data_IF_466960764498
#
_entry.id   IF_466960764498
#
_cell.length_a   1.000
_cell.length_b   1.000
_cell.length_c   1.000
_cell.angle_alpha   90.00
_cell.angle_beta   90.00
_cell.angle_gamma   90.00
#
_symmetry.space_group_name_H-M   'P 1'
#
loop_
_entity.id
_entity.type
_entity.pdbx_description
1 polymer ?
#
# COMPACT_ATOMS: atom_id res chain seq x y z
N UNK A 1 -15.76 26.15 12.81
CA UNK A 1 -14.66 25.66 14.26
C UNK A 1 -14.21 24.14 14.04
N UNK A 2 -12.80 24.09 13.66
CA UNK A 2 -11.93 22.84 13.51
C UNK A 2 -12.73 21.81 14.62
N UNK A 3 -12.79 20.88 13.72
CA UNK A 3 -13.54 19.73 14.29
C UNK A 3 -12.14 19.18 15.74
N UNK A 4 -12.37 18.75 17.10
CA UNK A 4 -12.13 18.29 17.87
C UNK A 4 -10.76 17.72 17.70
N UNK A 5 -10.87 16.92 16.76
CA UNK A 5 -9.94 15.56 15.53
C UNK A 5 -8.71 16.48 14.98
N UNK A 6 -9.13 17.76 14.13
CA UNK A 6 -8.63 18.61 13.53
C UNK A 6 -7.48 18.81 14.27
N UNK A 7 -7.73 19.80 15.97
CA UNK A 7 -7.33 20.37 16.54
C UNK A 7 -5.67 19.27 16.93
N UNK A 8 -6.46 17.73 17.70
CA UNK A 8 -5.75 16.86 18.08
C UNK A 8 -4.33 16.77 17.18
N UNK A 9 -5.32 16.53 15.95
CA UNK A 9 -4.03 16.00 14.96
C UNK A 9 -2.92 17.19 14.37
N UNK A 10 -3.10 18.46 14.46
CA UNK A 10 -2.13 19.70 14.49
C UNK A 10 -1.10 19.31 15.33
N UNK A 11 -1.68 19.21 16.76
CA UNK A 11 -1.11 19.42 18.00
C UNK A 11 0.13 17.92 17.51
N UNK A 12 -0.39 16.74 17.67
CA UNK A 12 0.62 15.38 16.88
C UNK A 12 1.69 15.73 16.34
N UNK A 13 1.45 16.54 14.95
CA UNK A 13 1.94 16.95 14.06
C UNK A 13 3.25 18.18 14.52
N UNK A 14 3.07 18.97 15.08
CA UNK A 14 3.73 19.54 15.82
C UNK A 14 4.60 19.02 16.78
N UNK A 15 4.28 18.24 17.35
CA UNK A 15 5.34 17.17 18.24
C UNK A 15 6.39 16.70 17.61
N UNK A 16 6.00 15.89 16.26
CA UNK A 16 6.65 14.78 15.65
C UNK A 16 7.91 16.11 14.87
N UNK A 17 6.86 17.40 14.38
CA UNK A 17 8.34 17.66 13.54
C UNK A 17 9.59 18.63 15.15
N UNK A 18 9.07 19.47 16.41
CA UNK A 18 9.95 18.77 17.21
C UNK A 18 11.28 18.12 17.32
N UNK A 19 10.53 16.82 17.73
CA UNK A 19 11.84 15.40 17.83
C UNK A 19 12.43 15.14 16.51
N UNK A 20 12.12 15.63 15.67
CA UNK A 20 13.17 15.59 13.66
C UNK A 20 14.01 16.62 14.11
N UNK A 21 13.50 17.73 14.38
CA UNK A 21 14.12 19.36 14.53
C UNK A 21 15.29 19.21 15.73
N UNK A 22 15.25 18.83 16.93
CA UNK A 22 15.72 18.38 18.38
C UNK A 22 17.34 17.90 18.18
N UNK A 23 18.63 18.67 18.28
CA UNK A 23 19.88 18.49 18.71
C UNK A 23 20.03 18.65 19.99
N UNK A 24 21.33 17.61 20.54
CA UNK A 24 21.70 17.94 21.59
C UNK A 24 22.79 18.64 22.09
N UNK A 25 22.04 19.37 23.17
CA UNK A 25 22.63 20.59 23.94
C UNK A 25 21.86 21.41 23.76
N UNK A 26 20.73 22.23 23.12
CA UNK A 26 19.72 22.97 23.15
C UNK A 26 19.61 23.21 23.93
N UNK A 27 20.02 23.25 25.58
CA UNK A 27 19.00 23.75 26.49
C UNK A 27 19.21 25.02 26.88
N UNK A 28 17.67 25.27 27.12
CA UNK A 28 16.99 26.03 28.38
C UNK A 28 15.57 26.02 28.16
N UNK A 29 15.34 25.26 29.56
CA UNK A 29 13.94 24.78 29.94
C UNK A 29 13.58 23.72 29.36
N UNK A 30 12.99 22.72 30.38
CA UNK A 30 11.82 22.20 30.30
C UNK A 30 12.15 20.46 29.80
N UNK A 31 11.62 19.54 30.64
CA UNK A 31 12.04 17.67 30.39
C UNK A 31 12.03 17.85 28.75
N UNK A 32 11.98 17.89 27.90
CA UNK A 32 11.39 18.16 26.34
C UNK A 32 10.90 16.48 25.47
N UNK A 33 11.71 15.86 26.39
CA UNK A 33 11.92 14.26 25.25
C UNK A 33 11.01 13.60 26.19
N UNK A 34 10.31 13.77 27.45
CA UNK A 34 9.80 12.93 28.07
C UNK A 34 8.40 13.20 28.17
N UNK A 35 8.33 14.90 28.22
CA UNK A 35 6.92 15.85 27.73
C UNK A 35 6.34 15.15 26.41
N UNK A 36 7.81 15.31 25.24
CA UNK A 36 6.81 14.85 24.32
C UNK A 36 6.05 12.85 23.97
N UNK A 37 6.95 12.10 24.95
CA UNK A 37 6.49 11.06 25.16
C UNK A 37 4.66 10.95 25.67
N UNK A 38 4.55 11.74 26.63
CA UNK A 38 3.78 11.50 27.51
C UNK A 38 2.15 12.36 26.91
N UNK A 39 2.34 13.31 25.83
CA UNK A 39 1.95 14.22 25.27
C UNK A 39 1.55 13.00 23.64
N UNK A 40 2.65 12.28 22.91
CA UNK A 40 2.20 11.69 22.04
C UNK A 40 1.20 10.44 22.53
N UNK A 41 1.46 9.93 24.12
CA UNK A 41 0.74 8.88 24.65
C UNK A 41 -0.64 9.72 24.83
N UNK A 42 -0.86 10.49 25.48
CA UNK A 42 -2.07 11.37 25.61
C UNK A 42 -2.88 11.38 24.17
N UNK A 43 -2.29 11.62 23.02
CA UNK A 43 -2.49 12.20 21.75
C UNK A 43 -3.67 10.31 21.11
N UNK A 44 -2.39 9.66 21.35
CA UNK A 44 -2.48 8.03 20.48
C UNK A 44 -4.23 7.39 20.76
N UNK A 45 -4.07 7.16 21.49
CA UNK A 45 -5.64 6.63 21.78
C UNK A 45 -6.88 7.77 21.20
N UNK A 46 -6.78 8.60 20.67
CA UNK A 46 -7.37 9.33 19.64
C UNK A 46 -7.34 9.45 18.95
N UNK A 47 -6.27 9.12 17.73
CA UNK A 47 -5.52 9.91 16.64
C UNK A 47 -5.18 8.27 15.81
N UNK A 48 -5.28 7.27 16.46
CA UNK A 48 -3.61 5.88 16.18
C UNK A 48 -4.51 5.06 16.24
N UNK A 49 -3.67 3.65 15.01
CA UNK A 49 -4.75 2.59 15.58
C UNK A 49 -4.03 1.92 16.62
N UNK A 50 -5.18 1.07 17.52
CA UNK A 50 -5.13 0.85 19.12
C UNK A 50 -3.32 0.29 19.23
N UNK A 51 -3.09 -0.94 17.81
CA UNK A 51 -1.52 -1.50 18.24
C UNK A 51 -0.61 -0.81 18.03
N UNK A 52 -0.79 0.43 17.28
CA UNK A 52 0.33 1.45 17.28
C UNK A 52 -0.02 2.43 18.72
N UNK A 53 -0.97 3.12 18.92
CA UNK A 53 -0.94 3.48 20.37
C UNK A 53 -0.72 2.59 21.48
N UNK A 54 -0.95 1.22 21.91
CA UNK A 54 -0.61 0.35 22.80
C UNK A 54 0.92 0.20 22.67
N UNK A 55 1.56 0.16 21.68
CA UNK A 55 2.81 0.18 21.77
C UNK A 55 3.77 1.03 21.91
N UNK A 56 3.22 2.49 21.54
CA UNK A 56 3.37 4.10 22.36
C UNK A 56 3.09 3.96 23.50
N UNK A 57 1.99 3.60 24.02
CA UNK A 57 1.78 3.50 25.34
C UNK A 57 2.75 2.71 26.35
N UNK A 58 3.67 2.02 25.58
CA UNK A 58 4.33 0.84 25.92
C UNK A 58 5.66 1.29 26.50
N UNK A 59 5.86 2.78 26.01
CA UNK A 59 7.08 3.79 26.39
C UNK A 59 7.23 3.85 27.76
N UNK A 60 7.70 3.37 28.93
CA UNK A 60 8.07 3.66 30.02
C UNK A 60 8.89 4.77 30.23
N UNK A 61 8.34 5.81 30.51
CA UNK A 61 9.76 6.94 30.88
C UNK A 61 9.78 7.04 32.44
N UNK A 62 10.86 7.24 32.84
CA UNK A 62 11.31 7.58 34.34
C UNK A 62 12.05 8.62 34.70
N UNK A 63 10.63 9.76 35.21
CA UNK A 63 11.47 11.49 35.00
C UNK A 63 12.42 11.42 36.17
N UNK A 64 13.01 10.53 36.91
CA UNK A 64 13.92 10.91 37.85
C UNK A 64 15.42 10.30 37.73
N UNK A 65 15.15 9.48 36.39
CA UNK A 65 16.60 9.06 35.91
C UNK A 65 16.77 10.35 34.34
N UNK A 66 17.89 10.70 34.66
CA UNK A 66 18.81 11.92 33.72
C UNK A 66 19.27 11.01 32.74
N UNK A 67 19.18 9.66 32.40
CA UNK A 67 19.63 8.73 30.83
C UNK A 67 18.40 8.31 30.19
N UNK A 68 17.17 7.94 31.18
CA UNK A 68 15.57 7.91 30.40
C UNK A 68 15.66 8.84 29.31
N UNK A 69 16.11 10.33 28.95
CA UNK A 69 15.79 11.25 27.84
C UNK A 69 16.25 10.92 26.87
N UNK A 70 17.46 10.54 26.66
CA UNK A 70 18.20 9.58 25.54
C UNK A 70 17.73 8.42 25.13
N UNK A 71 17.51 7.84 25.51
CA UNK A 71 17.09 5.75 25.57
C UNK A 71 15.32 6.32 25.10
N UNK A 72 14.56 7.16 25.69
CA UNK A 72 13.32 7.79 25.18
C UNK A 72 13.46 8.35 23.82
N UNK A 73 14.35 9.18 23.77
CA UNK A 73 14.52 9.96 22.02
C UNK A 73 15.03 8.86 21.01
N UNK A 74 15.93 8.14 21.29
CA UNK A 74 16.04 6.99 20.61
C UNK A 74 14.86 6.08 19.87
N UNK A 75 13.63 5.79 20.85
CA UNK A 75 12.71 5.13 20.52
C UNK A 75 11.69 6.17 20.41
N UNK A 76 11.32 7.11 20.25
CA UNK A 76 10.84 8.11 19.65
C UNK A 76 11.16 8.47 18.05
N UNK A 77 12.89 8.18 17.76
CA UNK A 77 13.10 8.01 16.13
C UNK A 77 12.81 6.93 15.47
N UNK A 78 12.57 5.65 16.15
CA UNK A 78 12.39 4.73 15.63
C UNK A 78 10.61 4.35 15.32
N UNK A 79 9.86 5.49 16.47
CA UNK A 79 8.47 5.70 16.42
C UNK A 79 7.73 6.37 15.34
N UNK A 80 8.55 7.65 14.71
CA UNK A 80 7.96 8.74 14.27
C UNK A 80 7.87 8.11 12.72
N UNK A 81 8.43 7.47 11.99
CA UNK A 81 7.99 6.98 10.75
C UNK A 81 6.97 6.39 10.77
N UNK A 82 6.82 5.27 12.07
CA UNK A 82 5.60 4.58 12.09
C UNK A 82 4.67 5.39 11.93
N UNK A 83 4.61 6.08 12.96
CA UNK A 83 3.25 7.39 13.34
C UNK A 83 2.93 7.90 11.92
N UNK A 84 4.40 8.46 11.13
CA UNK A 84 3.80 9.20 10.27
C UNK A 84 3.26 8.39 9.05
N UNK A 85 3.43 6.97 9.28
CA UNK A 85 2.86 6.72 7.72
C UNK A 85 1.18 5.81 8.37
N UNK A 86 1.21 5.61 9.29
CA UNK A 86 -0.49 5.06 9.91
C UNK A 86 -1.64 6.79 10.09
N UNK A 87 -0.89 8.01 10.05
CA UNK A 87 -1.35 9.73 9.85
C UNK A 87 -1.62 9.19 8.72
N UNK A 88 -0.57 9.22 7.34
CA UNK A 88 -1.01 9.11 5.86
C UNK A 88 -1.75 7.94 5.63
N UNK A 89 -1.82 6.80 6.45
CA UNK A 89 -2.96 5.86 5.95
C UNK A 89 -4.94 6.60 6.41
N UNK A 90 -4.47 6.96 7.47
CA UNK A 90 -6.09 7.39 7.72
C UNK A 90 -6.51 8.66 7.56
N UNK A 91 -5.21 9.61 6.67
CA UNK A 91 -5.76 10.90 5.65
C UNK A 91 -6.53 9.86 4.18
N UNK A 92 -5.91 8.61 4.18
CA UNK A 92 -6.79 7.42 2.73
C UNK A 92 -7.52 6.74 2.98
N UNK A 93 -7.86 7.20 4.67
CA UNK A 93 -9.48 6.02 4.93
C UNK A 93 -9.17 4.66 5.18
N UNK A 94 -7.64 4.61 5.37
CA UNK A 94 -7.16 3.49 6.14
C UNK A 94 -6.63 2.43 5.15
N UNK A 95 -6.43 2.71 3.32
CA UNK A 95 -6.26 2.05 2.92
C UNK A 95 -4.72 2.17 2.45
N UNK A 96 -3.92 1.15 1.96
CA UNK A 96 -2.68 0.77 1.58
C UNK A 96 -2.48 2.01 0.71
N UNK A 97 -0.70 2.52 0.55
CA UNK A 97 -0.46 3.21 -0.19
C UNK A 97 -0.44 2.44 -1.95
N UNK A 98 -0.03 3.41 -3.08
CA UNK A 98 -0.42 2.99 -4.03
C UNK A 98 1.06 2.27 -4.21
N UNK A 99 1.13 0.94 -5.28
CA UNK A 99 2.23 0.12 -5.30
C UNK A 99 3.07 1.29 -6.28
N UNK A 100 4.77 1.57 -6.05
CA UNK A 100 5.59 2.41 -6.36
C UNK A 100 5.64 2.17 -8.20
N UNK A 101 5.42 0.99 -8.00
CA UNK A 101 5.56 0.95 -10.03
C UNK A 101 4.13 1.25 -10.32
N UNK A 102 3.24 1.13 -9.86
CA UNK A 102 2.56 1.55 -11.09
C UNK A 102 2.66 2.95 -11.87
N UNK A 103 2.01 3.29 -13.11
CA UNK A 103 1.97 3.77 -14.14
C UNK A 103 1.31 5.47 -13.28
N UNK A 104 1.82 6.76 -13.66
CA UNK A 104 1.26 7.92 -13.04
C UNK A 104 -0.13 8.15 -12.72
N UNK A 105 -0.97 7.85 -13.98
CA UNK A 105 -2.42 8.03 -14.79
C UNK A 105 -3.06 6.97 -13.73
N UNK A 106 -2.51 6.10 -13.31
CA UNK A 106 -3.16 4.40 -12.60
C UNK A 106 -3.19 5.52 -11.26
N UNK A 107 -1.70 5.20 -10.74
CA UNK A 107 -1.54 6.25 -9.21
C UNK A 107 -2.21 7.47 -8.70
N UNK A 108 -2.62 8.51 -9.57
CA UNK A 108 -3.45 9.28 -9.42
C UNK A 108 -5.02 8.93 -9.32
N UNK A 109 -5.33 8.01 -9.99
CA UNK A 109 -6.91 7.46 -9.94
C UNK A 109 -6.82 6.62 -8.50
N UNK A 110 -6.04 6.25 -8.30
CA UNK A 110 -6.02 5.41 -6.84
C UNK A 110 -5.81 6.33 -5.49
N UNK A 111 -4.95 7.58 -5.49
CA UNK A 111 -4.84 8.17 -4.48
C UNK A 111 -6.44 9.04 -4.73
N UNK A 112 -6.70 9.40 -5.44
CA UNK A 112 -7.92 9.80 -5.66
C UNK A 112 -9.43 8.88 -4.75
N UNK A 113 -9.28 7.90 -5.57
CA UNK A 113 -10.06 6.78 -4.56
C UNK A 113 -9.97 7.06 -2.88
N UNK A 114 -8.60 6.89 -2.79
CA UNK A 114 -8.18 7.31 -1.44
C UNK A 114 -9.18 7.91 -0.46
N UNK A 115 -8.69 9.38 -1.45
CA UNK A 115 -8.96 10.33 -1.01
C UNK A 115 -10.53 10.45 -0.80
N UNK A 116 -11.55 10.24 -0.95
CA UNK A 116 -13.06 10.18 -0.78
C UNK A 116 -13.66 8.52 -0.38
N UNK A 117 -13.04 7.61 -0.21
CA UNK A 117 -13.15 5.93 0.12
C UNK A 117 -14.42 6.07 1.27
N UNK A 118 -13.82 7.04 2.54
CA UNK A 118 -15.21 7.13 3.75
C UNK A 118 -15.90 7.83 3.31
N UNK A 119 -15.95 9.08 2.47
CA UNK A 119 -17.32 10.28 2.38
C UNK A 119 -18.29 9.27 1.23
N UNK A 120 -17.51 8.57 0.04
CA UNK A 120 -18.21 8.02 -1.03
C UNK A 120 -17.30 6.54 -1.65
N UNK A 121 -17.96 5.68 -0.92
CA UNK A 121 -17.23 4.56 -1.04
C UNK A 121 -17.55 3.80 -3.02
N UNK A 122 -18.46 4.37 -3.48
CA UNK A 122 -19.08 4.40 -4.59
C UNK A 122 -18.41 5.02 -5.14
N UNK A 123 -18.01 6.00 -5.11
CA UNK A 123 -16.99 6.92 -5.93
C UNK A 123 -15.80 6.42 -6.23
N UNK A 124 -15.22 5.99 -4.65
CA UNK A 124 -14.07 4.97 -4.78
C UNK A 124 -13.83 3.97 -5.64
N UNK A 125 -14.95 2.90 -5.41
CA UNK A 125 -15.35 1.86 -6.15
C UNK A 125 -14.87 1.93 -7.87
N UNK A 126 -15.63 3.06 -8.07
CA UNK A 126 -15.88 3.77 -9.74
C UNK A 126 -14.52 4.09 -9.89
N UNK A 127 -13.61 4.85 -9.30
CA UNK A 127 -12.16 4.99 -9.66
C UNK A 127 -11.20 3.84 -9.50
N UNK A 128 -11.08 3.22 -8.81
CA UNK A 128 -10.64 1.33 -8.51
C UNK A 128 -10.44 1.07 -9.53
N UNK A 129 -12.37 0.54 -10.27
CA UNK A 129 -12.23 0.22 -11.80
C UNK A 129 -11.81 0.43 -12.63
N UNK A 130 -11.70 1.79 -12.58
CA UNK A 130 -10.99 2.82 -14.02
C UNK A 130 -9.19 2.03 -13.94
N UNK A 131 -8.85 2.27 -12.13
CA UNK A 131 -7.03 1.93 -11.68
C UNK A 131 -7.11 0.25 -12.94
N UNK A 132 -8.13 -0.74 -12.35
CA UNK A 132 -8.10 -2.25 -12.78
C UNK A 132 -8.12 -1.93 -14.92
N UNK A 133 -8.97 -1.13 -15.08
CA UNK A 133 -9.09 -1.46 -16.80
C UNK A 133 -7.89 -0.65 -17.44
N UNK A 134 -7.47 1.00 -16.71
CA UNK A 134 -6.27 1.38 -17.23
C UNK A 134 -4.51 0.27 -17.14
N UNK A 135 -4.64 -0.37 -15.68
CA UNK A 135 -3.77 -1.27 -15.69
C UNK A 135 -4.02 -1.89 -16.29
N UNK A 136 -5.03 -3.37 -17.26
CA UNK A 136 -5.51 -3.96 -18.10
C UNK A 136 -4.83 -3.34 -19.61
N UNK A 137 -4.87 -1.91 -19.76
CA UNK A 137 -4.45 -1.41 -21.08
C UNK A 137 -2.83 -1.06 -21.01
N UNK A 138 -2.33 -1.07 -20.03
CA UNK A 138 -1.22 -0.60 -19.58
C UNK A 138 -0.24 -1.82 -19.85
N UNK A 139 -0.78 -3.34 -19.64
CA UNK A 139 -0.40 -4.51 -19.91
C UNK A 139 -1.07 -5.11 -21.04
N UNK A 140 -1.09 -4.57 -22.22
CA UNK A 140 -0.92 -4.75 -23.23
C UNK A 140 -2.69 -5.14 -23.81
N UNK A 141 -3.61 -5.26 -22.76
CA UNK A 141 -5.01 -5.43 -23.00
C UNK A 141 -5.23 -3.84 -24.00
N UNK A 142 -6.89 -4.41 -24.40
CA UNK A 142 -7.83 -3.40 -24.81
C UNK A 142 -8.09 -2.60 -23.68
N UNK A 143 -8.90 -3.15 -22.96
CA UNK A 143 -9.05 -2.77 -21.00
C UNK A 143 -10.65 -2.50 -21.41
N UNK A 144 -10.96 -3.09 -22.70
CA UNK A 144 -12.94 -2.74 -23.33
C UNK A 144 -13.73 -3.99 -22.57
N UNK A 145 -13.22 -5.27 -22.29
CA UNK A 145 -14.09 -6.05 -21.19
C UNK A 145 -13.28 -6.60 -20.63
N UNK A 146 -13.41 -6.22 -19.03
CA UNK A 146 -12.63 -6.33 -17.89
C UNK A 146 -12.98 -7.98 -17.78
N UNK A 147 -13.80 -9.09 -17.90
CA UNK A 147 -13.59 -10.19 -17.77
C UNK A 147 -12.84 -10.76 -19.03
N UNK A 148 -12.47 -10.36 -19.89
CA UNK A 148 -11.79 -10.83 -21.30
C UNK A 148 -10.48 -10.69 -21.24
N UNK A 149 -10.20 -9.54 -20.94
CA UNK A 149 -8.71 -8.98 -20.34
C UNK A 149 -7.96 -9.40 -19.28
N UNK A 150 -8.78 -9.91 -17.93
CA UNK A 150 -8.42 -10.46 -16.53
C UNK A 150 -8.19 -12.23 -17.63
N UNK A 151 -8.79 -12.95 -18.65
CA UNK A 151 -8.99 -13.85 -18.74
C UNK A 151 -6.88 -14.09 -19.93
N UNK A 152 -7.44 -13.04 -20.47
CA UNK A 152 -6.06 -12.49 -21.57
C UNK A 152 -4.52 -12.27 -20.65
N UNK A 153 -5.14 -11.82 -19.65
CA UNK A 153 -3.84 -11.64 -18.63
C UNK A 153 -3.40 -12.75 -17.57
N UNK A 154 -4.20 -13.46 -17.47
CA UNK A 154 -3.87 -15.33 -16.78
C UNK A 154 -3.52 -16.19 -18.17
N UNK A 155 -3.63 -16.17 -19.18
CA UNK A 155 -2.75 -16.14 -20.21
C UNK A 155 -1.27 -16.01 -20.55
N UNK A 156 -1.31 -14.75 -20.00
CA UNK A 156 0.45 -14.10 -20.32
C UNK A 156 0.89 -14.69 -18.69
N UNK A 157 0.36 -15.47 -17.86
CA UNK A 157 1.02 -15.51 -16.90
C UNK A 157 0.70 -14.84 -15.32
N UNK A 158 -0.27 -14.42 -15.39
CA UNK A 158 -1.17 -13.35 -14.31
C UNK A 158 -1.25 -14.99 -13.09
N UNK A 159 -1.08 -15.21 -12.20
CA UNK A 159 -1.39 -16.02 -11.13
C UNK A 159 -3.09 -16.44 -10.82
N UNK A 160 -3.24 -17.73 -11.09
CA UNK A 160 -4.87 -17.99 -10.50
C UNK A 160 -5.65 -17.47 -9.41
N UNK A 161 -4.76 -17.29 -8.89
CA UNK A 161 -5.39 -16.75 -7.06
C UNK A 161 -5.44 -14.99 -7.52
N UNK A 162 -4.95 -14.41 -8.29
CA UNK A 162 -4.94 -13.24 -8.31
C UNK A 162 -5.87 -12.60 -9.58
N UNK A 163 -6.38 -13.53 -10.64
CA UNK A 163 -7.26 -14.06 -11.22
C UNK A 163 -8.90 -14.45 -10.64
N UNK A 164 -9.15 -15.07 -9.36
CA UNK A 164 -9.82 -15.34 -8.43
C UNK A 164 -10.26 -14.08 -7.77
N UNK A 165 -9.52 -13.08 -7.38
CA UNK A 165 -9.56 -11.99 -6.56
C UNK A 165 -10.35 -10.54 -7.83
N UNK A 166 -9.58 -10.83 -9.30
CA UNK A 166 -9.89 -10.10 -10.03
C UNK A 166 -11.14 -10.21 -10.15
N UNK A 167 -11.92 -11.19 -10.55
CA UNK A 167 -13.10 -11.81 -10.75
C UNK A 167 -14.17 -11.44 -9.71
N UNK A 168 -13.36 -11.57 -8.37
CA UNK A 168 -14.47 -11.22 -7.27
C UNK A 168 -14.82 -9.44 -7.33
N UNK A 169 -13.78 -8.88 -7.57
CA UNK A 169 -14.04 -7.19 -8.12
C UNK A 169 -15.02 -7.11 -8.96
N UNK A 170 -14.61 -8.10 -9.95
CA UNK A 170 -15.72 -7.40 -11.55
C UNK A 170 -17.24 -8.00 -10.79
N UNK A 171 -17.70 -9.47 -10.33
CA UNK A 171 -18.68 -9.79 -9.99
C UNK A 171 -19.22 -8.74 -8.56
N UNK A 172 -18.56 -8.49 -7.76
CA UNK A 172 -19.04 -7.32 -7.21
C UNK A 172 -19.59 -5.63 -7.19
N UNK A 173 -19.23 -5.71 -8.49
CA UNK A 173 -19.23 -4.38 -8.96
C UNK A 173 -20.37 -4.09 -10.32
N UNK A 174 -20.40 -5.61 -10.52
CA UNK A 174 -21.76 -5.30 -11.99
C UNK A 174 -23.31 -6.15 -11.42
N UNK A 175 -23.01 -6.39 -9.71
CA UNK A 175 -24.38 -6.80 -9.51
C UNK A 175 -25.16 -6.27 -8.81
N UNK A 176 -24.86 -4.96 -8.66
CA UNK A 176 -25.86 -3.47 -7.71
C UNK A 176 -26.63 -3.32 -8.10
N UNK A 177 -27.49 -4.10 -9.08
CA UNK A 177 -28.96 -3.36 -9.95
C UNK A 177 -29.77 -4.73 -10.39
N UNK A 178 -29.82 -5.61 -9.16
CA UNK A 178 -31.26 -6.23 -9.16
C UNK A 178 -32.18 -6.25 -8.18
N UNK A 179 -33.37 -5.66 -7.85
CA UNK A 179 -33.92 -5.98 -6.42
C UNK A 179 -34.35 -7.50 -5.92
N UNK A 180 -33.82 -7.82 -5.24
CA UNK A 180 -34.04 -8.87 -4.76
C UNK A 180 -32.91 -9.97 -4.41
N UNK A 181 -31.93 -9.85 -4.83
CA UNK A 181 -30.65 -10.76 -4.19
C UNK A 181 -29.42 -10.10 -3.36
N UNK A 182 -28.89 -10.78 -2.58
CA UNK A 182 -27.80 -10.07 -1.51
C UNK A 182 -27.38 -8.63 -2.14
N UNK A 183 -28.06 -7.58 -1.65
CA UNK A 183 -27.36 -6.16 -1.26
C UNK A 183 -26.00 -5.77 -0.98
N UNK A 184 -25.36 -6.05 -1.91
CA UNK A 184 -23.57 -6.27 -2.02
C UNK A 184 -23.44 -4.68 -2.62
N UNK A 185 -23.61 -3.43 -2.18
CA UNK A 185 -23.43 -2.17 -2.00
C UNK A 185 -21.70 -2.46 -1.83
N UNK A 186 -21.30 -1.37 -2.76
CA UNK A 186 -19.89 -1.16 -2.98
C UNK A 186 -19.85 -0.19 -1.64
N UNK A 187 -19.63 -1.34 -0.70
CA UNK A 187 -19.42 -0.92 0.66
C UNK A 187 -18.04 -0.55 1.50
N UNK A 188 -17.48 -0.14 2.30
CA UNK A 188 -16.53 0.57 3.39
C UNK A 188 -15.11 -0.70 2.97
N UNK A 189 -15.83 -1.90 3.30
CA UNK A 189 -15.15 -3.38 3.40
C UNK A 189 -14.74 -3.68 2.28
N UNK A 190 -15.50 -3.79 1.48
CA UNK A 190 -15.76 -4.25 0.06
C UNK A 190 -14.30 -3.48 -0.83
N UNK A 191 -14.39 -1.68 -0.84
CA UNK A 191 -13.75 -1.16 -1.35
C UNK A 191 -12.33 -1.10 -1.16
N UNK A 192 -11.92 -1.04 0.23
CA UNK A 192 -11.03 -1.59 0.99
C UNK A 192 -10.10 -2.74 0.55
N UNK A 193 -10.87 -3.64 -0.01
CA UNK A 193 -10.12 -5.21 -0.37
C UNK A 193 -9.76 -4.67 -1.92
N UNK A 194 -10.41 -3.63 -2.69
CA UNK A 194 -10.04 -3.21 -4.09
C UNK A 194 -9.00 -3.06 -4.20
N UNK A 195 -8.38 -1.71 -3.34
CA UNK A 195 -7.24 -0.93 -2.97
C UNK A 195 -5.89 -2.19 -3.04
N UNK A 196 -6.18 -2.84 -2.25
CA UNK A 196 -4.99 -4.38 -2.05
C UNK A 196 -5.22 -4.89 -3.17
N UNK A 197 -5.85 -5.65 -4.15
CA UNK A 197 -6.22 -5.92 -5.02
C UNK A 197 -5.54 -5.18 -6.55
N UNK A 198 -6.00 -3.68 -6.38
CA UNK A 198 -4.76 -3.29 -7.37
C UNK A 198 -3.88 -3.38 -7.25
N UNK A 199 -3.24 -2.94 -6.01
CA UNK A 199 -1.76 -3.12 -5.74
C UNK A 199 -0.74 -4.85 -5.72
N UNK A 200 -2.01 -5.99 -5.55
CA UNK A 200 -1.31 -7.09 -6.33
C UNK A 200 -1.34 -7.73 -7.16
N UNK A 201 -2.41 -6.34 -7.83
CA UNK A 201 -1.97 -7.13 -9.84
C UNK A 201 -0.68 -6.23 -10.14
N UNK A 202 -0.25 -4.58 -9.64
CA UNK A 202 0.36 -3.82 -9.89
C UNK A 202 2.15 -5.04 -9.67
N UNK A 203 2.18 -5.97 -8.18
CA UNK A 203 2.77 -6.26 -7.53
C UNK A 203 3.36 -7.49 -8.51
N UNK A 204 2.45 -8.05 -9.19
CA UNK A 204 2.50 -9.37 -9.85
C UNK A 204 3.21 -9.59 -11.12
N UNK A 205 2.30 -8.25 -12.17
CA UNK A 205 2.76 -8.25 -13.66
C UNK A 205 3.51 -6.42 -13.85
N UNK A 206 4.45 -6.46 -12.74
CA UNK A 206 5.08 -5.34 -12.72
C UNK A 206 6.12 -5.51 -11.66
N UNK A 207 5.97 -4.84 -10.70
CA UNK A 207 6.96 -5.14 -9.41
C UNK A 207 8.27 -6.21 -9.85
N UNK A 208 7.30 -7.73 -9.26
CA UNK A 208 8.07 -8.75 -9.55
C UNK A 208 8.54 -9.11 -10.84
N UNK A 209 8.18 -8.99 -11.95
CA UNK A 209 9.17 -8.97 -13.32
C UNK A 209 10.07 -8.17 -13.93
N UNK A 210 9.72 -6.72 -13.09
CA UNK A 210 10.96 -5.85 -13.36
C UNK A 210 12.12 -6.25 -12.29
N UNK A 211 11.84 -6.77 -10.62
CA UNK A 211 12.86 -7.33 -10.00
C UNK A 211 13.66 -8.41 -10.42
N UNK A 212 12.42 -9.85 -10.81
CA UNK A 212 13.14 -10.76 -11.31
C UNK A 212 14.24 -10.52 -12.92
N UNK A 213 14.21 -9.40 -13.52
CA UNK A 213 15.25 -9.15 -14.88
C UNK A 213 16.46 -8.10 -14.32
N UNK A 214 16.07 -7.55 -13.30
CA UNK A 214 17.16 -6.34 -12.85
C UNK A 214 18.01 -7.59 -11.78
N UNK A 215 17.39 -8.23 -11.28
CA UNK A 215 18.23 -9.66 -10.40
C UNK A 215 18.95 -10.32 -11.13
N UNK A 216 18.08 -10.94 -12.82
CA UNK A 216 18.81 -11.76 -13.74
C UNK A 216 20.13 -11.15 -14.45
N UNK A 217 20.09 -9.25 -14.59
CA UNK A 217 20.91 -8.52 -15.21
C UNK A 217 22.19 -8.41 -14.36
N UNK A 218 22.01 -8.84 -12.91
CA UNK A 218 23.35 -8.86 -12.34
C UNK A 218 24.24 -10.05 -12.93
N UNK A 219 23.81 -11.02 -13.27
CA UNK A 219 24.84 -12.06 -13.45
C UNK A 219 25.84 -11.48 -14.63
N UNK A 220 26.92 -11.95 -14.60
CA UNK A 220 27.50 -12.13 -15.51
C UNK A 220 27.81 -12.31 -17.21
N UNK A 221 28.31 -11.38 -17.71
CA UNK A 221 27.73 -12.17 -19.19
C UNK A 221 27.98 -13.45 -19.68
N UNK A 222 29.06 -13.96 -19.26
CA UNK A 222 29.10 -15.41 -19.25
C UNK A 222 28.11 -16.55 -19.36
N UNK A 223 27.86 -16.22 -17.67
CA UNK A 223 26.73 -17.18 -17.07
C UNK A 223 25.40 -16.88 -17.94
N UNK A 224 24.98 -15.59 -18.31
CA UNK A 224 23.46 -15.35 -19.24
C UNK A 224 23.70 -16.14 -20.94
N UNK A 225 25.07 -16.08 -21.14
CA UNK A 225 25.43 -16.60 -22.74
C UNK A 225 25.07 -18.13 -22.30
N UNK A 226 25.41 -18.87 -21.40
CA UNK A 226 25.34 -20.21 -21.15
C UNK A 226 23.99 -20.18 -20.52
N UNK A 227 23.20 -20.03 -20.01
CA UNK A 227 21.65 -20.23 -19.43
C UNK A 227 20.44 -19.40 -21.28
N UNK A 228 21.29 -18.77 -22.06
CA UNK A 228 20.28 -18.38 -23.27
C UNK A 228 20.81 -19.49 -23.89
N UNK A 229 21.64 -20.32 -23.92
CA UNK A 229 21.89 -21.29 -25.03
C UNK A 229 20.91 -22.67 -24.71
N UNK A 230 20.64 -22.91 -23.31
CA UNK A 230 20.28 -23.88 -22.60
C UNK A 230 18.94 -24.16 -22.89
N UNK A 231 18.72 -22.39 -22.59
CA UNK A 231 17.18 -22.00 -22.82
C UNK A 231 17.04 -22.14 -24.58
N UNK A 232 17.68 -21.61 -25.46
CA UNK A 232 17.45 -22.09 -27.04
C UNK A 232 17.16 -23.92 -26.65
N UNK A 233 17.92 -24.70 -26.72
CA UNK A 233 17.60 -25.83 -26.91
C UNK A 233 16.76 -26.23 -26.37
N UNK A 234 16.30 -26.05 -24.91
CA UNK A 234 15.03 -26.95 -24.62
C UNK A 234 13.57 -26.29 -25.30
N UNK A 235 13.63 -24.77 -26.34
CA UNK A 235 12.62 -24.61 -27.16
C UNK A 235 12.75 -25.07 -28.22
N UNK A 236 13.79 -25.36 -28.70
CA UNK A 236 14.35 -26.34 -30.13
C UNK A 236 13.64 -27.94 -29.74
N UNK A 237 13.82 -28.12 -28.30
CA UNK A 237 13.43 -29.71 -28.12
C UNK A 237 11.35 -30.01 -28.01
N UNK A 238 10.82 -28.30 -27.20
CA UNK A 238 9.42 -28.54 -27.54
C UNK A 238 8.90 -28.55 -28.21
N UNK A 239 9.70 -27.80 -29.31
CA UNK A 239 8.75 -27.27 -31.02
C UNK A 239 9.26 -28.62 -31.95
N UNK A 240 10.06 -29.45 -31.70
CA UNK A 240 9.85 -30.37 -32.31
C UNK A 240 9.18 -31.86 -32.15
N UNK A 241 8.82 -31.70 -31.08
CA UNK A 241 7.90 -32.56 -30.45
C UNK A 241 6.60 -32.46 -30.35
N UNK A 242 5.84 -30.83 -30.74
CA UNK A 242 4.85 -30.99 -31.58
C UNK A 242 4.16 -30.84 -32.43
N UNK A 243 5.09 -31.47 -33.48
CA UNK A 243 5.28 -31.19 -34.94
C UNK A 243 5.46 -32.82 -35.33
N UNK A 244 5.26 -33.62 -34.25
CA UNK A 244 5.57 -34.99 -34.59
C UNK A 244 4.60 -35.47 -34.26
N UNK A 245 3.11 -34.92 -33.85
CA UNK A 245 2.00 -35.32 -33.26
C UNK A 245 1.12 -34.40 -34.41
#
# INVERSE_FOLDING_TARGET
MPSHHSAQRKLLDEIIHKIRDWQPGESSFEPTVIDWVIKLQTLADHILPNHIADSLNAIDVDIDDPTCAFWAKSKLDAFVPIIEDALASISRGGVPPPNPDLPDNITRDYEEAATIVELSPRGAAALLRLCIQNLCIHLGEPGKRLNKDIGELVAKGLDGRVQQALDTVRVLGNEAVHPGTLDLKDDHQTVKKMFALVNMIAKEMITLPRERDDLFNTLPENKREDIDKRDKEVKAAASRSRRAD
#
